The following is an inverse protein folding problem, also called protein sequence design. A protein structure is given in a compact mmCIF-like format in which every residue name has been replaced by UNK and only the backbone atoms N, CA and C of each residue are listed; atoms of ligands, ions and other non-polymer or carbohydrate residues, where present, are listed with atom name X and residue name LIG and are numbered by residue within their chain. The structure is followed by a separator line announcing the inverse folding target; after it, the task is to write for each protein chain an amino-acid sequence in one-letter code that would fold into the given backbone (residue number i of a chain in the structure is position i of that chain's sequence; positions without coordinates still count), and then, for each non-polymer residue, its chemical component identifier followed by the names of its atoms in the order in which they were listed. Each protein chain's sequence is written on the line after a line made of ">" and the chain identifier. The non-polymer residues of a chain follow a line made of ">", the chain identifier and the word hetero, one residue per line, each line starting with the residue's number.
data_IF_706610329368
#
_entry.id   IF_706610329368
#
_cell.length_a   1.000
_cell.length_b   1.000
_cell.length_c   1.000
_cell.angle_alpha   90.00
_cell.angle_beta   90.00
_cell.angle_gamma   90.00
#
_symmetry.space_group_name_H-M   'P 1'
#
loop_
_entity.id
_entity.type
_entity.pdbx_description
1 polymer ?
#
# COMPACT_ATOMS: atom_id res chain seq x y z
N UNK A 1 14.58 5.39 17.68
CA UNK A 1 14.85 4.23 17.00
C UNK A 1 16.09 4.34 16.28
N UNK A 2 17.03 3.17 16.71
CA UNK A 2 17.90 3.33 15.12
C UNK A 2 17.74 1.73 14.42
N UNK A 3 16.85 0.82 14.24
CA UNK A 3 17.02 -0.49 13.81
C UNK A 3 16.21 -0.32 12.68
N UNK A 4 16.66 -0.45 11.82
CA UNK A 4 15.86 -0.99 10.24
C UNK A 4 14.94 -1.64 10.13
N UNK A 5 15.09 -2.86 10.89
CA UNK A 5 13.71 -3.32 11.30
C UNK A 5 11.98 -2.55 11.85
N UNK A 6 12.60 -1.74 12.70
CA UNK A 6 11.85 -1.09 13.26
C UNK A 6 11.71 0.15 12.34
N UNK A 7 12.41 0.53 11.27
CA UNK A 7 12.42 2.12 10.08
C UNK A 7 11.53 1.66 9.08
N UNK A 8 12.05 0.59 8.76
CA UNK A 8 11.57 0.04 7.23
C UNK A 8 9.58 0.74 6.94
N UNK A 9 8.77 -0.07 7.91
CA UNK A 9 7.72 -0.30 8.10
C UNK A 9 7.06 1.51 8.05
N UNK A 10 7.69 2.35 8.70
CA UNK A 10 7.53 3.69 8.70
C UNK A 10 7.71 4.68 7.28
N UNK A 11 9.12 4.28 7.01
CA UNK A 11 9.16 4.58 5.42
C UNK A 11 8.76 4.10 4.83
N UNK A 12 7.95 3.08 4.04
CA UNK A 12 7.12 2.61 3.60
C UNK A 12 5.73 2.98 3.53
N UNK A 13 5.09 3.11 4.63
CA UNK A 13 4.02 3.60 4.71
C UNK A 13 3.79 5.15 4.88
N UNK A 14 5.26 5.96 4.90
CA UNK A 14 5.53 7.86 4.44
C UNK A 14 5.47 7.51 2.43
N UNK A 15 6.30 6.53 1.62
CA UNK A 15 6.65 6.69 0.74
C UNK A 15 4.92 6.57 0.14
N UNK A 16 4.98 4.90 0.62
CA UNK A 16 2.73 4.84 0.25
C UNK A 16 2.14 5.76 0.14
N UNK A 17 2.34 6.95 1.32
CA UNK A 17 1.49 7.88 1.39
C UNK A 17 1.50 8.89 0.22
N UNK A 18 2.28 9.20 0.21
CA UNK A 18 3.23 10.33 -0.52
C UNK A 18 2.73 9.99 -2.35
N UNK A 19 2.90 9.09 -2.59
CA UNK A 19 2.76 8.19 -4.21
C UNK A 19 0.94 8.48 -4.29
N UNK A 20 0.22 7.81 -3.39
CA UNK A 20 -0.78 7.31 -3.30
C UNK A 20 -1.73 8.77 -3.32
N UNK A 21 -1.50 9.71 -2.86
CA UNK A 21 -1.86 11.21 -2.95
C UNK A 21 -1.55 11.74 -3.91
N UNK A 22 -0.33 11.86 -4.71
CA UNK A 22 -0.20 12.15 -6.34
C UNK A 22 -1.20 11.33 -7.20
N UNK A 23 -1.32 9.58 -6.91
CA UNK A 23 -2.52 9.01 -7.44
C UNK A 23 -3.52 9.18 -7.42
N UNK A 24 -4.10 9.52 -6.64
CA UNK A 24 -5.44 9.98 -6.33
C UNK A 24 -6.09 11.34 -6.63
N UNK A 25 -5.29 12.28 -6.80
CA UNK A 25 -5.48 13.23 -7.77
C UNK A 25 -5.32 13.41 -9.17
N UNK A 26 -4.43 12.52 -9.66
CA UNK A 26 -4.64 12.04 -11.05
C UNK A 26 -6.07 11.47 -11.47
N UNK A 27 -5.87 10.29 -10.28
CA UNK A 27 -7.43 9.81 -10.44
C UNK A 27 -8.63 10.28 -10.75
N UNK A 28 -8.49 10.88 -9.74
CA UNK A 28 -9.66 11.94 -9.66
C UNK A 28 -9.76 13.01 -10.82
N UNK A 29 -8.93 13.59 -11.51
CA UNK A 29 -8.94 14.39 -12.91
C UNK A 29 -9.22 13.52 -14.55
N UNK A 30 -9.10 12.43 -14.09
CA UNK A 30 -8.67 10.95 -15.22
C UNK A 30 -10.87 10.52 -15.12
N UNK A 31 -10.91 10.96 -13.65
CA UNK A 31 -12.74 9.89 -13.77
C UNK A 31 -14.03 11.26 -13.63
N UNK A 32 -13.79 12.05 -14.16
CA UNK A 32 -15.24 12.97 -14.03
C UNK A 32 -16.79 12.63 -14.38
N UNK A 33 -16.62 11.18 -14.71
CA UNK A 33 -17.78 10.37 -15.06
C UNK A 33 -17.79 8.74 -15.23
N UNK A 34 -18.36 8.35 -14.05
CA UNK A 34 -18.39 6.95 -13.54
C UNK A 34 -18.90 6.24 -14.75
N UNK A 35 -20.06 6.61 -15.05
CA UNK A 35 -20.49 5.49 -16.69
C UNK A 35 -19.36 4.90 -17.72
N UNK A 36 -18.45 6.02 -17.52
CA UNK A 36 -17.73 5.89 -18.74
C UNK A 36 -16.54 4.60 -17.99
N UNK A 37 -16.66 3.29 -19.16
CA UNK A 37 -16.03 1.98 -18.93
C UNK A 37 -14.02 2.29 -18.15
N UNK A 38 -13.90 3.20 -19.12
CA UNK A 38 -12.66 3.42 -19.23
C UNK A 38 -12.13 4.18 -17.27
N UNK A 39 -13.07 5.11 -17.28
CA UNK A 39 -12.52 5.76 -15.84
C UNK A 39 -13.76 4.82 -14.88
N UNK A 40 -14.12 4.01 -15.09
CA UNK A 40 -14.68 3.18 -14.04
C UNK A 40 -13.34 1.84 -14.15
N UNK A 41 -13.24 1.60 -15.06
CA UNK A 41 -11.63 0.77 -14.64
C UNK A 41 -10.67 1.14 -13.90
N UNK A 42 -9.98 2.59 -13.97
CA UNK A 42 -9.07 3.78 -13.62
C UNK A 42 -9.74 3.66 -12.14
N UNK A 43 -11.00 4.27 -11.87
CA UNK A 43 -11.07 4.01 -9.88
C UNK A 43 -11.01 2.38 -9.43
N UNK A 44 -11.10 1.60 -10.30
CA UNK A 44 -10.99 -0.02 -9.75
C UNK A 44 -9.50 -0.19 -9.65
N UNK A 45 -8.66 -0.21 -10.61
CA UNK A 45 -7.26 0.06 -10.54
C UNK A 45 -6.55 0.91 -9.50
N UNK A 46 -7.25 2.05 -9.07
CA UNK A 46 -6.72 2.95 -8.02
C UNK A 46 -7.42 2.12 -6.86
N UNK A 47 -8.12 1.63 -6.53
CA UNK A 47 -8.69 1.45 -5.36
C UNK A 47 -7.89 -0.16 -4.96
N UNK A 48 -7.94 -0.82 -5.99
CA UNK A 48 -7.09 -2.37 -5.85
C UNK A 48 -5.07 -2.33 -5.20
N UNK A 49 -5.15 -0.83 -6.20
CA UNK A 49 -3.80 -0.29 -5.56
C UNK A 49 -3.61 0.35 -4.26
N UNK A 50 -4.55 0.76 -3.66
CA UNK A 50 -4.71 1.55 -2.13
C UNK A 50 -4.95 0.36 -1.25
N UNK A 51 -5.99 -0.28 -1.80
CA UNK A 51 -5.97 -1.83 -0.83
C UNK A 51 -4.64 -2.71 -0.96
N UNK A 52 -3.79 -2.57 -1.87
CA UNK A 52 -3.05 -3.70 -1.50
C UNK A 52 -1.96 -2.66 -0.60
N UNK A 53 -1.36 -1.55 -0.41
CA UNK A 53 -0.77 -0.58 -0.15
C UNK A 53 -0.75 -0.61 1.32
N UNK A 54 -1.95 -0.06 1.58
CA UNK A 54 -2.67 -0.04 2.83
C UNK A 54 -2.42 -1.12 3.90
N UNK A 55 -1.69 -2.55 3.58
CA UNK A 55 -1.19 -3.13 3.64
C UNK A 55 -0.63 -3.11 5.22
N UNK A 56 0.21 -1.98 4.73
CA UNK A 56 1.62 -1.54 5.33
C UNK A 56 1.37 -1.17 6.72
N UNK A 57 -0.12 -0.80 6.85
CA UNK A 57 -0.65 -0.41 8.52
C UNK A 57 -0.45 -1.30 9.45
N UNK A 58 -0.65 -2.70 9.36
CA UNK A 58 -0.29 -3.46 10.11
C UNK A 58 1.38 -4.06 11.03
N UNK A 59 2.27 -4.12 9.77
CA UNK A 59 3.78 -3.82 10.59
C UNK A 59 4.01 -2.66 11.13
N UNK A 60 3.06 -1.52 10.39
CA UNK A 60 3.31 -0.44 11.43
C UNK A 60 2.91 0.06 12.48
N UNK A 61 1.87 -0.87 12.99
CA UNK A 61 1.31 -0.65 14.04
C UNK A 61 1.90 -2.13 14.71
N UNK A 62 2.06 -2.61 14.71
CA UNK A 62 3.56 -3.54 15.67
C UNK A 62 4.56 -2.78 16.04
N UNK A 63 5.25 -1.87 15.22
CA UNK A 63 6.56 -0.62 15.18
C UNK A 63 5.87 0.18 16.20
N UNK A 64 5.10 0.24 16.85
CA UNK A 64 4.37 1.01 18.08
C UNK A 64 4.43 0.95 19.09
N UNK A 65 4.58 -0.91 19.19
CA UNK A 65 4.16 -1.93 20.05
C UNK A 65 2.76 -1.75 20.20
N UNK A 66 2.31 -2.27 21.62
CA UNK A 66 1.02 -2.40 22.37
C UNK A 66 0.29 -1.01 22.00
N UNK A 67 0.94 0.03 21.96
CA UNK A 67 0.20 0.99 21.37
C UNK A 67 -0.34 1.35 20.21
N UNK A 68 0.09 0.82 19.42
CA UNK A 68 0.00 1.15 18.11
C UNK A 68 -1.70 0.29 17.67
N UNK A 69 -2.16 -1.00 18.47
CA UNK A 69 -3.19 -1.86 18.78
C UNK A 69 -4.04 -0.95 19.61
N UNK A 70 -4.02 0.30 19.91
CA UNK A 70 -4.83 0.91 21.17
C UNK A 70 -5.43 1.56 19.94
N UNK A 71 -6.85 1.68 20.25
CA UNK A 71 -7.58 2.57 19.52
C UNK A 71 -7.99 3.79 19.23
N UNK A 72 -7.10 4.60 20.25
CA UNK A 72 -6.70 5.57 20.39
C UNK A 72 -6.31 6.97 19.39
N UNK A 73 -5.41 5.60 19.10
CA UNK A 73 -4.03 5.82 18.16
C UNK A 73 -4.30 5.56 16.78
N UNK A 74 -5.57 4.83 16.77
CA UNK A 74 -6.23 4.60 15.33
C UNK A 74 -5.33 3.72 14.23
N UNK A 75 -4.21 3.50 14.64
CA UNK A 75 -3.33 2.88 13.36
C UNK A 75 -3.93 1.20 13.29
N UNK A 76 -4.61 0.56 13.91
CA UNK A 76 -5.48 -0.87 13.97
C UNK A 76 -6.96 -0.30 13.34
N UNK A 77 -7.62 0.30 14.15
CA UNK A 77 -9.19 1.26 13.15
C UNK A 77 -8.60 1.70 11.47
N UNK A 78 -7.83 1.85 11.47
CA UNK A 78 -7.40 2.23 9.74
C UNK A 78 -7.24 0.99 8.76
N UNK A 79 -6.28 0.42 9.72
CA UNK A 79 -6.48 -0.72 8.81
C UNK A 79 -7.52 -1.72 8.87
N UNK A 80 -8.57 -1.82 9.70
CA UNK A 80 -10.22 -2.20 9.42
C UNK A 80 -10.76 -1.73 8.22
N UNK A 81 -10.69 -0.10 8.50
CA UNK A 81 -11.50 1.06 7.80
C UNK A 81 -11.21 0.42 6.07
N UNK A 82 -9.59 0.52 5.97
CA UNK A 82 -8.92 0.04 4.55
C UNK A 82 -9.67 -1.63 4.51
N UNK A 83 -9.06 -2.48 5.33
CA UNK A 83 -10.33 -3.45 5.12
C UNK A 83 -11.92 -3.82 4.78
N UNK A 84 -12.56 -2.65 5.41
CA UNK A 84 -14.04 -2.75 4.91
C UNK A 84 -13.95 -2.22 3.41
N UNK A 85 -12.84 -1.48 3.16
CA UNK A 85 -13.26 -0.42 1.59
C UNK A 85 -12.78 -1.56 0.48
N UNK A 86 -11.89 -2.36 1.16
CA UNK A 86 -11.61 -3.51 0.21
C UNK A 86 -12.89 -4.51 -0.09
N UNK A 87 -13.93 -4.44 0.20
CA UNK A 87 -14.98 -5.23 0.12
C UNK A 87 -16.72 -4.11 0.02
N UNK A 88 -16.69 -3.24 0.41
CA UNK A 88 -17.22 -2.00 0.20
C UNK A 88 -17.24 -1.42 -1.41
N UNK A 89 -18.20 -0.99 -1.83
CA UNK A 89 -18.58 0.04 -3.11
C UNK A 89 -18.00 -0.75 -4.20
N UNK A 90 -17.69 -2.53 -4.14
CA UNK A 90 -17.81 -3.88 -4.91
C UNK A 90 -16.43 -4.40 -4.89
N UNK A 91 -16.32 -5.85 -4.06
CA UNK A 91 -15.39 -6.52 -4.02
C UNK A 91 -14.34 -6.22 -5.15
N UNK A 92 -13.00 -6.04 -4.28
CA UNK A 92 -11.76 -5.31 -4.72
C UNK A 92 -10.68 -6.81 -5.91
N UNK A 93 -11.34 -8.08 -5.65
CA UNK A 93 -11.52 -9.13 -6.62
C UNK A 93 -12.40 -9.19 -7.74
N UNK A 94 -13.40 -8.87 -7.14
CA UNK A 94 -14.73 -9.21 -8.78
C UNK A 94 -14.32 -7.59 -9.49
N UNK A 95 -14.28 -6.62 -8.94
CA UNK A 95 -13.55 -5.10 -9.86
C UNK A 95 -12.68 -5.55 -10.91
N UNK A 96 -11.43 -6.19 -10.49
CA UNK A 96 -10.41 -6.65 -11.05
C UNK A 96 -10.80 -7.81 -12.09
N UNK A 97 -11.67 -8.83 -11.94
CA UNK A 97 -11.75 -9.76 -12.62
C UNK A 97 -12.32 -9.13 -13.87
N UNK A 98 -13.73 -8.17 -12.99
CA UNK A 98 -14.51 -7.62 -14.22
C UNK A 98 -13.70 -6.76 -15.40
N UNK A 99 -13.14 -5.64 -14.95
CA UNK A 99 -12.51 -4.84 -16.03
C UNK A 99 -11.36 -5.41 -16.84
N UNK A 100 -10.47 -6.74 -16.18
CA UNK A 100 -9.33 -7.30 -16.94
C UNK A 100 -10.23 -7.81 -18.05
N UNK A 101 -11.43 -8.73 -17.66
CA UNK A 101 -12.00 -9.47 -18.26
C UNK A 101 -12.32 -8.46 -19.83
N UNK A 102 -12.77 -7.52 -19.57
CA UNK A 102 -13.23 -6.40 -20.88
C UNK A 102 -12.05 -6.15 -21.26
N UNK A 103 -11.17 -6.09 -20.86
CA UNK A 103 -9.42 -5.72 -21.22
C UNK A 103 -9.11 -6.52 -21.97
N UNK A 104 -9.02 -7.97 -22.14
CA UNK A 104 -8.81 -8.92 -22.33
C UNK A 104 -9.78 -8.98 -23.61
N UNK A 105 -11.25 -8.87 -23.69
CA UNK A 105 -11.72 -8.77 -24.65
C UNK A 105 -11.73 -7.72 -25.73
N UNK A 106 -10.75 -6.80 -25.63
CA UNK A 106 -10.79 -5.74 -26.74
C UNK A 106 -11.86 -4.67 -25.92
N UNK A 107 -12.68 -4.77 -25.30
CA UNK A 107 -13.81 -3.68 -25.13
C UNK A 107 -13.45 -2.80 -24.19
N UNK A 108 -12.19 -2.03 -23.54
CA UNK A 108 -11.73 -1.34 -22.81
C UNK A 108 -10.09 -1.56 -23.18
N UNK A 109 -9.87 -0.07 -23.10
CA UNK A 109 -8.69 0.30 -23.12
C UNK A 109 -8.18 1.64 -22.25
N UNK A 110 -6.86 0.90 -21.55
CA UNK A 110 -6.23 1.75 -20.47
C UNK A 110 -4.87 3.01 -20.87
N UNK A 111 -4.90 3.97 -20.22
CA UNK A 111 -3.58 4.48 -20.64
C UNK A 111 -2.47 3.83 -20.59
N UNK A 112 -2.03 4.20 -21.61
CA UNK A 112 -0.22 3.23 -21.87
C UNK A 112 0.95 4.06 -20.84
N UNK A 113 1.74 3.12 -21.16
CA UNK A 113 3.18 3.62 -20.24
C UNK A 113 3.67 4.91 -20.62
N UNK A 114 3.92 6.13 -19.90
CA UNK A 114 4.37 7.11 -20.31
C UNK A 114 5.85 6.75 -21.02
N UNK A 115 6.83 6.15 -20.04
CA UNK A 115 8.38 5.67 -19.89
C UNK A 115 7.81 4.04 -19.97
N UNK A 116 7.95 3.50 -21.17
CA UNK A 116 8.36 2.05 -21.20
C UNK A 116 9.63 0.98 -20.33
N UNK A 117 10.72 2.29 -20.74
CA UNK A 117 12.10 1.57 -20.30
C UNK A 117 11.65 1.66 -18.59
N UNK A 118 10.49 2.41 -17.81
CA UNK A 118 10.71 2.13 -16.41
C UNK A 118 10.52 0.76 -15.82
N UNK A 119 10.98 0.22 -14.90
CA UNK A 119 10.69 -1.63 -14.29
C UNK A 119 9.34 -1.84 -14.06
N UNK A 120 8.30 -0.66 -13.83
CA UNK A 120 7.00 -0.82 -13.46
C UNK A 120 5.79 -1.27 -14.43
N UNK A 121 6.53 -0.52 -15.67
CA UNK A 121 6.56 -0.55 -17.08
C UNK A 121 6.57 -2.02 -17.65
N UNK A 122 7.61 -2.10 -17.49
CA UNK A 122 8.67 -3.72 -18.14
C UNK A 122 7.74 -4.73 -17.12
N UNK A 123 7.36 -4.49 -15.98
CA UNK A 123 6.52 -5.46 -14.97
C UNK A 123 5.04 -5.60 -15.45
N UNK A 124 4.58 -4.69 -15.57
CA UNK A 124 2.95 -4.29 -15.86
C UNK A 124 2.79 -5.29 -17.59
N UNK A 125 4.20 -4.83 -18.74
CA UNK A 125 4.46 -5.55 -20.15
C UNK A 125 4.19 -7.12 -19.90
N UNK A 126 5.19 -6.91 -19.60
CA UNK A 126 5.67 -9.13 -18.75
C UNK A 126 4.43 -9.51 -18.37
N UNK A 127 3.27 -9.22 -17.26
CA UNK A 127 2.09 -9.97 -16.81
C UNK A 127 1.19 -9.88 -17.65
N UNK A 128 1.06 -8.39 -18.76
CA UNK A 128 0.05 -8.28 -19.98
C UNK A 128 0.26 -9.42 -20.76
N UNK A 129 1.89 -9.63 -20.97
CA UNK A 129 1.82 -10.66 -21.97
C UNK A 129 1.82 -12.21 -21.66
N UNK A 130 2.14 -12.58 -20.50
CA UNK A 130 1.70 -13.98 -20.02
C UNK A 130 0.11 -14.11 -19.85
N UNK A 131 -0.59 -13.04 -19.39
CA UNK A 131 -2.23 -13.14 -19.62
C UNK A 131 -2.36 -13.54 -20.89
N UNK A 132 -1.91 -12.77 -21.46
CA UNK A 132 -2.06 -12.78 -23.25
C UNK A 132 -2.11 -14.26 -23.88
N UNK A 133 -0.86 -14.89 -23.11
CA UNK A 133 -0.49 -16.06 -23.99
C UNK A 133 -1.25 -16.87 -23.21
N UNK A 134 -1.39 -17.42 -22.02
CA UNK A 134 -2.55 -17.82 -21.50
C UNK A 134 -4.14 -17.94 -22.39
N UNK A 135 -4.48 -16.64 -21.84
CA UNK A 135 -5.76 -16.70 -22.87
C UNK A 135 -5.83 -17.14 -24.25
N UNK A 136 -4.69 -16.79 -24.93
CA UNK A 136 -4.68 -18.05 -26.04
C UNK A 136 -4.45 -19.50 -26.47
N UNK A 137 -3.56 -19.97 -25.29
CA UNK A 137 -3.64 -21.32 -24.71
C UNK A 137 -5.04 -21.73 -24.71
N UNK A 138 -5.96 -21.06 -23.50
CA UNK A 138 -7.03 -21.44 -23.60
C UNK A 138 -8.07 -21.57 -24.62
N UNK A 139 -7.68 -21.04 -25.73
CA UNK A 139 -9.07 -21.03 -26.84
C UNK A 139 -9.63 -19.53 -26.76
N UNK A 140 -8.92 -18.63 -26.35
CA UNK A 140 -9.26 -17.16 -26.27
C UNK A 140 -10.57 -16.36 -25.86
N UNK A 141 -11.10 -15.69 -25.98
CA UNK A 141 -12.02 -14.88 -24.87
C UNK A 141 -13.30 -15.62 -24.83
N UNK A 142 -13.29 -15.96 -26.10
CA UNK A 142 -14.77 -16.78 -26.11
C UNK A 142 -14.58 -17.92 -24.97
N UNK A 143 -13.90 -18.60 -24.20
CA UNK A 143 -13.75 -18.89 -22.77
C UNK A 143 -14.11 -18.35 -21.72
N UNK A 144 -14.44 -16.97 -22.00
CA UNK A 144 -14.16 -16.43 -20.57
C UNK A 144 -15.51 -17.14 -19.49
N UNK A 145 -16.02 -17.87 -19.77
CA UNK A 145 -17.11 -18.68 -18.94
C UNK A 145 -16.90 -20.01 -18.50
N UNK A 146 -15.47 -20.37 -19.18
CA UNK A 146 -15.15 -21.82 -18.96
C UNK A 146 -14.32 -22.23 -17.49
N UNK A 147 -14.55 -23.18 -17.10
CA UNK A 147 -13.36 -23.76 -16.11
C UNK A 147 -11.41 -23.41 -16.67
N UNK A 148 -10.97 -23.57 -17.60
CA UNK A 148 -9.79 -22.81 -18.17
C UNK A 148 -9.47 -21.93 -17.69
N UNK A 149 -10.37 -20.85 -17.77
CA UNK A 149 -10.60 -19.47 -17.75
C UNK A 149 -10.37 -19.06 -16.20
N UNK A 150 -10.89 -19.88 -15.49
CA UNK A 150 -11.28 -19.88 -14.17
C UNK A 150 -9.70 -19.70 -13.27
N UNK A 151 -9.13 -21.07 -13.96
CA UNK A 151 -7.76 -21.48 -13.36
C UNK A 151 -6.63 -20.85 -13.75
N UNK A 152 -6.77 -20.06 -15.10
CA UNK A 152 -5.80 -19.52 -15.88
C UNK A 152 -5.64 -17.86 -15.78
N UNK A 153 -7.08 -17.55 -15.87
CA UNK A 153 -6.98 -15.77 -16.19
C UNK A 153 -7.29 -15.67 -14.32
N UNK A 154 -8.58 -15.92 -14.10
CA UNK A 154 -9.24 -15.66 -12.62
C UNK A 154 -7.95 -14.87 -12.09
N UNK A 155 -7.27 -16.01 -11.21
CA UNK A 155 -6.32 -15.46 -10.31
C UNK A 155 -5.16 -14.70 -10.61
N UNK A 156 -5.24 -14.53 -11.69
CA UNK A 156 -4.15 -13.12 -12.22
C UNK A 156 -4.58 -11.91 -12.44
N UNK A 157 -6.21 -11.61 -12.22
CA UNK A 157 -6.37 -10.57 -12.60
C UNK A 157 -6.28 -9.22 -11.49
N UNK A 158 -6.37 -9.56 -10.47
CA UNK A 158 -5.87 -8.68 -8.80
C UNK A 158 -4.20 -8.09 -9.02
N UNK A 159 -3.53 -9.48 -9.27
CA UNK A 159 -2.24 -9.23 -9.54
C UNK A 159 -2.26 -8.15 -10.69
N UNK A 160 -1.97 -8.61 -11.95
CA UNK A 160 -2.02 -7.55 -12.44
C UNK A 160 -2.95 -6.23 -12.96
N UNK A 161 -3.95 -6.21 -11.82
CA UNK A 161 -4.73 -4.82 -11.73
C UNK A 161 -3.43 -3.64 -10.68
N UNK A 162 -2.96 -4.73 -9.81
CA UNK A 162 -1.81 -3.78 -8.89
C UNK A 162 -0.63 -3.41 -9.39
N UNK A 163 -0.41 -4.23 -10.65
CA UNK A 163 0.71 -3.97 -11.32
C UNK A 163 0.54 -2.95 -11.96
N UNK A 164 -0.56 -2.32 -13.08
CA UNK A 164 -0.85 -1.34 -13.90
C UNK A 164 -1.25 0.01 -12.84
N UNK A 165 -1.65 -0.63 -11.70
CA UNK A 165 -1.73 0.55 -10.97
C UNK A 165 -0.33 0.86 -10.25
N UNK A 166 0.25 -0.04 -9.78
CA UNK A 166 1.74 0.83 -9.12
C UNK A 166 2.41 1.64 -10.22
N UNK A 167 2.43 1.15 -11.60
CA UNK A 167 3.04 2.40 -12.46
C UNK A 167 2.47 3.47 -12.62
N UNK A 168 1.02 3.06 -12.85
CA UNK A 168 0.38 4.82 -12.93
C UNK A 168 0.46 5.68 -11.70
N UNK A 169 0.42 4.74 -10.38
CA UNK A 169 0.85 5.21 -9.14
C UNK A 169 2.00 6.32 -9.10
N UNK A 170 3.30 5.40 -9.95
CA UNK A 170 4.56 6.06 -9.85
C UNK A 170 4.46 7.23 -11.07
N UNK A 171 3.94 7.28 -12.08
CA UNK A 171 3.83 8.21 -13.12
C UNK A 171 3.19 9.24 -12.77
N UNK A 172 2.35 9.02 -11.93
CA UNK A 172 1.53 10.25 -11.16
C UNK A 172 2.03 11.00 -10.24
N UNK A 173 2.66 10.18 -9.42
CA UNK A 173 3.46 11.17 -8.73
C UNK A 173 4.80 11.84 -9.20
N UNK A 174 5.18 11.05 -9.89
CA UNK A 174 6.44 11.62 -10.83
C UNK A 174 6.22 13.41 -11.85
N UNK A 175 4.78 12.96 -12.46
CA UNK A 175 4.41 14.46 -12.61
C UNK A 175 3.96 15.20 -11.80
N UNK A 176 3.33 15.13 -10.40
CA UNK A 176 3.96 15.61 -9.16
C UNK A 176 5.00 16.05 -8.82
N UNK A 177 5.92 15.79 -9.52
CA UNK A 177 7.38 16.40 -8.80
C UNK A 177 7.42 15.86 -7.53
N UNK A 178 6.85 14.62 -6.89
CA UNK A 178 7.73 13.96 -5.81
C UNK A 178 9.30 13.72 -5.65
N UNK A 179 10.32 13.62 -4.91
CA UNK A 179 11.60 13.53 -5.39
C UNK A 179 12.20 12.49 -5.87
N UNK A 180 13.17 12.33 -6.09
CA UNK A 180 13.75 10.62 -7.09
C UNK A 180 14.03 9.24 -6.16
N UNK A 181 14.45 10.41 -5.00
CA UNK A 181 14.73 9.10 -4.34
C UNK A 181 13.15 8.54 -3.50
N UNK A 182 12.30 9.35 -3.43
CA UNK A 182 10.60 8.83 -2.68
C UNK A 182 10.54 7.46 -4.41
N UNK A 183 10.37 8.44 -5.60
CA UNK A 183 9.99 7.13 -6.77
C UNK A 183 10.66 6.17 -6.65
N UNK A 184 11.85 6.31 -6.52
CA UNK A 184 13.05 4.87 -6.31
C UNK A 184 12.44 3.81 -5.75
N UNK A 185 12.83 4.18 -3.86
CA UNK A 185 11.96 3.67 -3.21
C UNK A 185 10.56 2.83 -3.88
N UNK A 186 10.00 3.72 -4.12
CA UNK A 186 8.34 3.21 -4.47
C UNK A 186 8.51 2.41 -5.39
N UNK A 187 9.51 2.32 -6.26
CA UNK A 187 9.52 0.89 -7.19
C UNK A 187 9.99 -0.14 -6.67
N UNK A 188 10.86 -0.03 -6.20
CA UNK A 188 11.12 -1.12 -5.06
C UNK A 188 10.78 -1.85 -3.91
N UNK A 189 9.84 -0.68 -3.43
CA UNK A 189 8.87 -1.46 -3.02
C UNK A 189 7.77 -2.47 -3.55
N UNK A 190 7.00 -1.82 -4.55
CA UNK A 190 6.51 -2.74 -5.51
C UNK A 190 6.96 -3.59 -6.12
N UNK A 191 7.97 -3.80 -6.27
CA UNK A 191 8.85 -4.82 -7.10
C UNK A 191 9.28 -6.39 -5.89
N UNK A 192 9.10 -5.69 -4.89
CA UNK A 192 8.97 -6.95 -3.45
C UNK A 192 10.78 -7.15 -3.61
N UNK A 193 11.57 -6.15 -3.74
CA UNK A 193 12.98 -6.61 -3.75
C UNK A 193 13.77 -6.41 -2.30
N UNK A 194 12.83 -5.72 -1.32
CA UNK A 194 12.93 -5.92 0.02
C UNK A 194 12.18 -6.87 1.19
N UNK A 195 11.70 -7.73 0.11
CA UNK A 195 10.89 -8.93 1.42
C UNK A 195 11.35 -10.20 1.26
N UNK A 196 11.69 -10.64 2.40
CA UNK A 196 11.96 -12.02 2.93
C UNK A 196 11.85 -13.17 1.79
N UNK A 197 12.69 -13.39 1.00
CA UNK A 197 12.76 -14.81 0.03
C UNK A 197 12.15 -16.10 0.50
N UNK A 198 12.51 -16.26 2.08
CA UNK A 198 11.73 -17.28 2.95
C UNK A 198 10.13 -17.31 2.59
N UNK A 199 9.58 -16.30 2.07
CA UNK A 199 8.01 -16.17 1.53
C UNK A 199 7.81 -16.54 0.31
N UNK A 200 8.73 -16.61 -0.67
CA UNK A 200 8.77 -16.80 -2.06
C UNK A 200 8.74 -18.20 -2.53
N UNK A 201 10.23 -18.95 -1.90
CA UNK A 201 10.97 -20.07 -1.80
C UNK A 201 10.66 -20.80 -3.57
N UNK A 202 12.20 -20.70 -3.83
CA UNK A 202 12.97 -22.03 -4.22
C UNK A 202 14.54 -21.85 -3.60
N UNK A 203 14.46 -23.05 -2.68
CA UNK A 203 15.35 -23.37 -2.38
C UNK A 203 17.12 -23.33 -2.64
N UNK A 204 17.22 -23.41 -3.83
CA UNK A 204 18.41 -22.85 -4.64
C UNK A 204 19.13 -21.39 -5.20
N UNK A 205 18.39 -20.51 -4.57
CA UNK A 205 18.50 -18.86 -4.88
C UNK A 205 19.56 -18.09 -3.56
N UNK A 206 19.83 -19.09 -2.77
CA UNK A 206 20.11 -18.72 -0.92
C UNK A 206 21.63 -17.75 -1.52
N UNK A 207 22.66 -18.09 -2.00
CA UNK A 207 23.91 -18.24 -2.42
C UNK A 207 24.18 -16.39 -3.18
N UNK A 208 23.16 -15.70 -3.14
CA UNK A 208 23.64 -14.84 -4.50
C UNK A 208 22.98 -13.82 -4.11
N UNK A 209 22.04 -13.47 -2.74
CA UNK A 209 21.22 -12.75 -2.31
C UNK A 209 22.04 -11.48 -2.07
N UNK A 210 21.79 -10.03 -2.88
CA UNK A 210 22.41 -8.90 -2.34
C UNK A 210 22.28 -8.09 -1.33
N UNK A 211 22.59 -8.25 -0.30
CA UNK A 211 22.63 -7.02 0.73
C UNK A 211 21.52 -6.27 0.93
N UNK A 212 20.25 -6.15 1.68
CA UNK A 212 19.61 -5.81 2.07
C UNK A 212 20.05 -3.96 2.26
N UNK A 213 20.21 -3.04 0.87
CA UNK A 213 20.78 -1.87 1.03
C UNK A 213 20.20 -0.96 1.78
N UNK A 214 20.33 -0.63 3.00
CA UNK A 214 19.66 0.26 3.88
C UNK A 214 19.59 2.04 3.23
N UNK A 215 20.95 2.14 2.64
CA UNK A 215 20.84 3.88 2.15
C UNK A 215 19.42 4.24 1.11
N UNK A 216 18.71 3.50 0.14
CA UNK A 216 17.27 4.60 0.09
C UNK A 216 16.73 4.86 1.03
N UNK A 217 16.27 3.74 2.43
CA UNK A 217 15.40 3.52 3.47
C UNK A 217 16.09 4.98 4.14
N UNK A 218 17.52 5.08 4.52
CA UNK A 218 17.77 5.97 5.05
C UNK A 218 17.76 7.41 4.55
N UNK A 219 18.07 7.30 3.32
CA UNK A 219 17.99 8.86 2.69
C UNK A 219 16.62 9.11 2.83
N UNK A 220 15.41 8.60 2.70
CA UNK A 220 13.69 8.90 2.84
C UNK A 220 13.54 9.06 4.54
N UNK A 221 13.78 8.45 4.86
CA UNK A 221 14.26 8.42 6.62
C UNK A 221 14.10 9.83 7.35
N UNK A 222 16.04 10.40 6.04
CA UNK A 222 16.51 11.58 6.73
C UNK A 222 15.01 12.83 6.13
N UNK A 223 14.58 12.34 4.66
CA UNK A 223 13.67 13.61 4.14
C UNK A 223 12.58 13.29 5.14
N UNK A 224 11.99 12.19 5.76
CA UNK A 224 10.87 12.36 7.11
C UNK A 224 10.92 13.36 7.95
N UNK A 225 12.27 13.01 9.17
CA UNK A 225 12.98 13.73 10.23
C UNK A 225 12.50 15.23 9.36
N UNK A 226 13.54 15.51 8.29
CA UNK A 226 13.25 16.83 7.94
C UNK A 226 11.67 17.45 7.85
N UNK A 227 11.03 16.84 7.49
CA UNK A 227 9.42 17.39 6.97
C UNK A 227 8.87 17.03 8.60
N UNK A 228 9.02 16.68 9.30
CA UNK A 228 8.60 16.04 10.50
C UNK A 228 8.80 17.48 11.30
N UNK A 229 9.80 18.37 11.44
CA UNK A 229 10.03 19.70 11.82
C UNK A 229 9.07 20.84 11.68
N UNK A 230 8.24 20.41 10.34
CA UNK A 230 7.78 21.52 10.45
C UNK A 230 5.95 21.20 10.22
N UNK A 231 5.28 22.12 10.97
CA UNK A 231 4.12 22.29 11.17
C UNK A 231 3.09 21.62 9.89
N UNK A 232 2.17 20.63 9.61
CA UNK A 232 1.77 20.03 8.34
C UNK A 232 0.29 20.99 9.02
N UNK A 233 -0.44 21.30 7.84
CA UNK A 233 -2.24 21.20 7.73
C UNK A 233 -2.87 19.70 8.17
N UNK A 234 -2.53 18.72 7.88
CA UNK A 234 -2.54 17.30 8.47
C UNK A 234 -2.68 16.99 9.99
N UNK A 235 -1.34 17.16 10.42
CA UNK A 235 -1.65 18.15 12.31
C UNK A 235 -2.39 17.92 12.44
N UNK A 236 -3.39 19.11 12.22
CA UNK A 236 -4.88 19.70 12.96
C UNK A 236 -5.76 18.14 13.26
N UNK A 237 -5.51 17.79 11.75
CA UNK A 237 -6.67 16.43 12.42
C UNK A 237 -6.08 15.00 12.62
N UNK A 238 -4.45 14.99 13.29
CA UNK A 238 -4.16 14.19 14.02
C UNK A 238 -4.47 14.26 15.59
N UNK A 239 -5.68 12.83 15.83
CA UNK A 239 -6.10 13.16 17.60
C UNK A 239 -5.19 11.98 18.24
N UNK A 240 -4.08 11.24 17.54
CA UNK A 240 -3.81 10.53 18.03
C UNK A 240 -2.40 10.28 19.25
N UNK A 241 -2.95 10.20 20.83
CA UNK A 241 -1.71 10.51 21.66
C UNK A 241 -0.54 9.81 21.87
N UNK A 242 -0.32 9.06 20.95
CA UNK A 242 1.04 8.77 21.02
C UNK A 242 1.91 9.79 20.56
N UNK A 243 1.61 10.72 19.82
CA UNK A 243 2.30 11.39 18.95
C UNK A 243 3.34 12.81 19.59
N UNK A 244 3.13 12.97 20.86
CA UNK A 244 4.00 12.93 21.86
C UNK A 244 4.04 12.52 23.30
N UNK A 245 4.86 12.88 24.06
CA UNK A 245 4.96 12.30 25.50
C UNK A 245 3.70 12.94 26.24
N UNK A 246 4.37 14.36 26.25
CA UNK A 246 3.00 15.73 26.74
C UNK A 246 1.62 14.62 26.53
N UNK A 247 1.23 14.68 24.67
CA UNK A 247 -0.30 13.95 24.56
C UNK A 247 -0.49 12.84 24.79
N UNK A 248 0.71 12.05 25.45
CA UNK A 248 0.00 10.57 25.64
C UNK A 248 -0.06 10.59 27.08
N UNK A 249 0.68 11.39 27.80
CA UNK A 249 0.61 11.51 29.42
C UNK A 249 -0.74 12.45 29.83
N UNK A 250 -1.12 13.65 29.19
CA UNK A 250 -2.69 14.36 29.39
C UNK A 250 -3.86 13.05 28.85
N UNK A 251 -3.50 12.31 27.49
CA UNK A 251 -4.46 11.65 27.10
C UNK A 251 -4.60 10.13 28.93
N UNK A 252 -3.25 9.96 29.29
CA UNK A 252 -3.60 8.77 30.16
C UNK A 252 -4.08 9.91 31.96
N UNK A 253 -3.86 10.66 31.95
CA UNK A 253 -4.63 11.22 32.78
C UNK A 253 -5.91 11.56 32.72
N UNK A 254 -6.72 11.81 31.51
CA UNK A 254 -7.83 11.72 31.66
C UNK A 254 -8.73 10.61 31.74
N UNK A 255 -8.04 9.26 31.81
CA UNK A 255 -8.55 7.89 31.41
C UNK A 255 -9.35 7.35 33.36
N UNK A 256 -10.48 7.20 33.46
CA UNK A 256 -11.05 7.15 34.53
C UNK A 256 -10.14 5.47 35.23
N UNK A 257 -9.42 5.82 36.18
CA UNK A 257 -8.79 4.27 36.66
C UNK A 257 -9.86 3.87 37.78
N UNK A 258 -10.21 2.47 37.57
CA UNK A 258 -10.40 1.63 38.72
C UNK A 258 -9.29 1.25 40.09
N UNK A 259 -9.44 2.09 41.02
CA UNK A 259 -8.90 1.93 42.24
C UNK A 259 -9.63 1.05 43.33
N UNK A 260 -8.89 0.34 43.78
CA UNK A 260 -9.33 -0.64 45.08
C UNK A 260 -10.05 0.13 46.34
N UNK A 261 -10.91 -0.11 46.72
CA UNK A 261 -11.30 0.93 48.46
C UNK A 261 -10.25 0.73 49.25
N UNK A 262 -9.35 -0.10 49.24
CA UNK A 262 -8.27 -0.87 50.02
C UNK A 262 -6.75 0.78 50.01
N UNK A 263 -6.93 1.18 48.47
CA UNK A 263 -5.49 2.47 48.13
C UNK A 263 -5.37 3.48 49.12
N UNK A 264 -6.04 3.61 50.27
CA UNK A 264 -5.84 4.74 51.05
C UNK A 264 -4.74 4.92 51.71
N UNK A 265 -4.20 3.84 52.22
CA UNK A 265 -2.78 3.80 52.88
C UNK A 265 -2.20 2.42 52.26
N UNK A 266 -0.83 3.30 51.51
CA UNK A 266 0.48 3.52 52.17
C UNK A 266 1.54 3.79 51.26
N UNK A 267 2.64 4.80 51.49
CA UNK A 267 3.84 5.19 50.52
C UNK A 267 4.47 4.02 50.08
N UNK A 268 4.32 3.50 48.83
CA UNK A 268 5.10 2.35 48.00
C UNK A 268 6.68 3.31 47.82
N UNK A 269 7.24 2.64 48.75
CA UNK A 269 9.31 2.73 48.92
C UNK A 269 9.48 2.36 47.68
N UNK A 270 10.10 2.48 47.14
CA UNK A 270 11.11 2.33 45.52
C UNK A 270 11.66 1.13 45.59
N UNK A 271 11.47 0.09 44.34
CA UNK A 271 11.88 -0.71 43.78
C UNK A 271 12.06 -0.72 42.72
#
# INVERSE_FOLDING_TARGET
>A
MAFSTQQHPIVEGWVQGKVLHAFAQWTIDMCPDLSDPTQHALASIFKATVVKASQVLRPLAERCGWQGLFAYNQISELDLTFQGNAIAEGDTLVLCIRFMSELLGGKLELPRARNRLSRLAQCEERLMADMTSRLKRIGGYKEHRGLAFDRHILPRCRPLAESIGNRMAYEAAEKWGLPSEVLTLYERICMGEDLDPLHMAEPLAQEHLPSRSSAPYNTVLAQIRSESVSQSDIDHYVTAPITSDKSWESFMNSLHAFKSPEEFITPLSKL
#
